data_IF_566742419031
#
_entry.id   IF_566742419031
#
_cell.length_a   1.000
_cell.length_b   1.000
_cell.length_c   1.000
_cell.angle_alpha   90.00
_cell.angle_beta   90.00
_cell.angle_gamma   90.00
#
_symmetry.space_group_name_H-M   'P 1'
#
loop_
_entity.id
_entity.type
_entity.pdbx_description
1 polymer ?
#
# COMPACT_ATOMS: atom_id res chain seq x y z
N UNK A 1 6.20 -18.36 -9.08
CA UNK A 1 6.85 -18.26 -8.16
C UNK A 1 6.65 -19.77 -7.19
N UNK A 2 7.83 -20.47 -6.77
CA UNK A 2 7.28 -21.04 -5.47
C UNK A 2 7.65 -20.39 -4.33
N UNK A 3 6.76 -20.68 -3.51
CA UNK A 3 6.69 -19.68 -2.02
C UNK A 3 8.29 -20.18 -0.98
N UNK A 4 8.70 -20.82 -1.57
CA UNK A 4 10.42 -21.10 -0.98
C UNK A 4 11.14 -20.22 -1.58
N UNK A 5 10.78 -19.48 -2.66
CA UNK A 5 11.95 -19.00 -4.08
C UNK A 5 11.26 -17.53 -3.41
N UNK A 6 10.40 -17.27 -3.28
CA UNK A 6 9.81 -15.77 -2.49
C UNK A 6 10.23 -15.48 -1.10
N UNK A 7 10.41 -16.70 -0.25
CA UNK A 7 11.06 -16.01 1.43
C UNK A 7 12.57 -16.24 0.88
N UNK A 8 12.74 -16.79 0.32
CA UNK A 8 14.65 -16.45 0.60
C UNK A 8 14.94 -15.14 -0.56
N UNK A 9 14.25 -14.86 -1.75
CA UNK A 9 14.12 -13.59 -2.36
C UNK A 9 14.24 -12.08 -1.68
N UNK A 10 12.83 -12.13 -1.06
CA UNK A 10 12.45 -10.72 -0.26
C UNK A 10 11.99 -11.00 1.10
N UNK A 11 12.41 -12.25 1.88
CA UNK A 11 12.64 -12.23 3.67
C UNK A 11 14.18 -12.45 3.28
N UNK A 12 14.82 -13.60 3.09
CA UNK A 12 16.45 -13.49 3.70
C UNK A 12 17.46 -12.76 2.71
N UNK A 13 16.99 -12.76 1.46
CA UNK A 13 17.91 -11.80 0.32
C UNK A 13 19.39 -13.08 0.21
N UNK A 14 19.71 -12.85 -0.88
CA UNK A 14 21.06 -13.11 -1.88
C UNK A 14 21.88 -13.35 -1.40
N UNK A 15 22.57 -12.10 -0.82
CA UNK A 15 23.64 -12.19 0.06
C UNK A 15 23.67 -12.14 1.84
N UNK A 16 22.65 -12.37 2.30
CA UNK A 16 22.80 -12.24 3.70
C UNK A 16 23.53 -13.74 4.51
N UNK A 17 24.86 -13.94 4.36
CA UNK A 17 25.58 -14.95 5.16
C UNK A 17 24.91 -15.23 6.38
N UNK A 18 24.32 -15.42 6.93
CA UNK A 18 23.61 -15.98 8.18
C UNK A 18 24.84 -16.30 9.12
N UNK A 19 25.66 -17.19 8.53
CA UNK A 19 26.54 -17.94 9.37
C UNK A 19 28.18 -16.97 9.31
N UNK A 20 27.89 -15.83 8.70
CA UNK A 20 28.86 -14.75 9.22
C UNK A 20 28.67 -13.77 9.96
N UNK A 21 27.28 -13.92 10.99
CA UNK A 21 27.31 -12.65 11.92
C UNK A 21 27.40 -13.14 12.84
N UNK A 22 27.80 -12.15 13.55
CA UNK A 22 28.21 -12.20 15.07
C UNK A 22 27.45 -12.54 16.09
N UNK A 23 26.99 -13.15 17.11
CA UNK A 23 26.62 -13.82 17.36
C UNK A 23 25.44 -13.03 18.64
N UNK A 24 26.31 -10.99 18.94
CA UNK A 24 25.46 -10.58 19.17
C UNK A 24 23.79 -9.88 18.07
N UNK A 25 24.34 -9.56 16.88
CA UNK A 25 23.42 -9.38 15.86
C UNK A 25 22.23 -10.56 15.67
N UNK A 26 22.81 -11.83 15.69
CA UNK A 26 21.86 -12.90 15.64
C UNK A 26 20.92 -13.04 16.69
N UNK A 27 21.59 -12.53 18.08
CA UNK A 27 20.33 -12.39 19.64
C UNK A 27 19.48 -11.41 19.19
N UNK A 28 20.11 -10.37 18.59
CA UNK A 28 19.22 -8.77 18.31
C UNK A 28 17.93 -9.31 17.27
N UNK A 29 18.22 -9.84 16.42
CA UNK A 29 17.57 -10.47 15.31
C UNK A 29 16.46 -11.34 15.53
N UNK A 30 17.12 -12.26 16.35
CA UNK A 30 16.40 -13.47 17.06
C UNK A 30 15.11 -12.88 17.98
N UNK A 31 15.62 -12.45 18.88
CA UNK A 31 14.77 -11.24 19.71
C UNK A 31 13.94 -10.35 19.01
N UNK A 32 14.31 -9.68 17.74
CA UNK A 32 13.42 -8.57 17.02
C UNK A 32 12.09 -9.57 16.45
N UNK A 33 12.47 -10.67 15.98
CA UNK A 33 11.42 -12.00 15.00
C UNK A 33 10.19 -12.41 16.02
N UNK A 34 11.59 -12.41 17.27
CA UNK A 34 10.13 -13.01 18.54
C UNK A 34 8.95 -11.86 18.93
N UNK A 35 9.26 -10.30 18.88
CA UNK A 35 8.46 -9.67 19.31
C UNK A 35 7.54 -9.74 17.93
N UNK A 36 7.74 -9.71 16.63
CA UNK A 36 6.62 -9.42 15.14
C UNK A 36 5.87 -10.86 15.92
N UNK A 37 6.39 -12.29 16.29
CA UNK A 37 5.87 -13.32 16.21
C UNK A 37 4.49 -13.23 17.42
N UNK A 38 5.01 -12.64 18.73
CA UNK A 38 4.45 -12.66 19.59
C UNK A 38 2.89 -12.04 19.17
N UNK A 39 3.05 -10.64 18.58
CA UNK A 39 2.17 -10.10 17.95
C UNK A 39 1.15 -10.60 17.28
N UNK A 40 1.80 -11.25 16.41
CA UNK A 40 0.93 -11.81 15.42
C UNK A 40 0.21 -12.85 16.25
N UNK A 41 0.50 -13.17 17.06
CA UNK A 41 0.15 -14.41 18.07
C UNK A 41 -1.37 -13.85 18.51
N UNK A 42 -1.05 -13.11 19.53
CA UNK A 42 -1.83 -11.91 20.15
C UNK A 42 -3.09 -11.48 19.32
N UNK A 43 -2.90 -10.94 18.07
CA UNK A 43 -3.80 -10.35 16.93
C UNK A 43 -4.85 -11.29 16.79
N UNK A 44 -4.10 -12.99 16.47
CA UNK A 44 -4.71 -13.90 16.07
C UNK A 44 -5.95 -14.67 17.60
N UNK A 45 -5.44 -14.67 18.15
CA UNK A 45 -5.92 -15.37 19.81
C UNK A 45 -6.68 -14.42 19.82
N UNK A 46 -6.76 -12.77 19.95
CA UNK A 46 -7.94 -11.90 20.65
C UNK A 46 -8.99 -12.19 19.68
N UNK A 47 -8.14 -11.88 17.86
CA UNK A 47 -9.92 -12.12 17.09
C UNK A 47 -10.31 -13.52 17.01
N UNK A 48 -9.51 -14.84 17.52
CA UNK A 48 -10.33 -16.39 17.40
C UNK A 48 -11.26 -16.22 19.19
N UNK A 49 -10.60 -15.34 19.97
CA UNK A 49 -12.12 -14.90 21.08
C UNK A 49 -12.56 -14.31 20.96
N UNK A 50 -12.81 -13.23 20.11
CA UNK A 50 -13.84 -12.41 19.57
C UNK A 50 -14.66 -13.11 18.46
N UNK A 51 -14.11 -14.03 17.57
CA UNK A 51 -15.36 -14.41 16.66
C UNK A 51 -15.93 -15.96 17.55
N UNK A 52 -15.03 -16.30 18.35
CA UNK A 52 -15.82 -17.47 19.34
C UNK A 52 -17.12 -16.84 20.10
N UNK A 53 -16.79 -15.67 20.73
CA UNK A 53 -17.49 -15.07 21.58
C UNK A 53 -19.21 -14.64 20.64
N UNK A 54 -18.68 -14.05 19.36
CA UNK A 54 -19.19 -13.43 18.54
C UNK A 54 -20.43 -14.62 18.31
N UNK A 55 -19.84 -15.69 18.06
CA UNK A 55 -20.38 -16.57 17.12
C UNK A 55 -21.19 -17.62 17.96
N UNK A 56 -20.68 -17.78 19.40
CA UNK A 56 -21.89 -18.20 20.31
C UNK A 56 -22.68 -17.67 20.79
N UNK A 57 -22.76 -16.40 20.80
CA UNK A 57 -24.26 -15.44 21.25
C UNK A 57 -24.94 -15.23 20.37
N UNK A 58 -24.61 -15.47 18.67
CA UNK A 58 -25.85 -15.91 18.17
C UNK A 58 -25.94 -16.51 17.73
N UNK A 59 -25.51 -17.63 18.10
CA UNK A 59 -25.74 -18.92 17.61
C UNK A 59 -27.36 -19.14 18.25
N UNK A 60 -27.94 -20.19 17.37
CA UNK A 60 -29.49 -20.88 17.83
C UNK A 60 -29.62 -21.62 18.65
N UNK A 61 -28.23 -22.33 19.13
CA UNK A 61 -28.56 -22.96 20.59
C UNK A 61 -28.30 -22.00 21.58
N UNK A 62 -27.67 -21.30 21.45
CA UNK A 62 -27.48 -20.07 22.54
C UNK A 62 -28.72 -20.10 22.88
N UNK A 63 -29.85 -19.09 22.08
CA UNK A 63 -30.76 -18.90 22.28
C UNK A 63 -32.06 -19.30 22.77
N UNK A 64 -31.18 -20.88 21.66
CA UNK A 64 -32.81 -21.82 22.88
C UNK A 64 -32.17 -22.16 23.87
N UNK A 65 -31.06 -22.48 24.35
CA UNK A 65 -30.72 -22.33 25.73
C UNK A 65 -31.30 -21.03 26.66
N UNK A 66 -31.05 -20.03 25.97
CA UNK A 66 -31.59 -19.00 26.84
C UNK A 66 -33.20 -18.91 26.91
N UNK A 67 -33.76 -18.83 25.96
CA UNK A 67 -35.19 -19.47 25.94
C UNK A 67 -35.96 -20.64 26.94
N UNK A 68 -35.02 -21.83 27.09
CA UNK A 68 -35.85 -22.56 28.40
C UNK A 68 -35.33 -22.28 29.89
N UNK A 69 -34.04 -21.38 29.61
CA UNK A 69 -33.46 -20.75 30.87
C UNK A 69 -34.56 -19.54 31.19
N UNK A 70 -34.93 -18.99 30.55
CA UNK A 70 -36.01 -17.78 30.90
C UNK A 70 -37.56 -18.20 31.10
N UNK A 71 -37.75 -19.79 30.55
CA UNK A 71 -39.22 -20.57 30.76
C UNK A 71 -39.42 -21.32 32.42
N UNK A 72 -37.77 -21.52 32.22
CA UNK A 72 -37.42 -22.60 33.43
C UNK A 72 -37.46 -21.22 34.50
N UNK A 73 -37.24 -19.79 34.69
CA UNK A 73 -36.70 -19.28 36.40
C UNK A 73 -38.26 -18.35 35.69
N UNK A 74 -39.03 -18.14 34.91
CA UNK A 74 -40.11 -17.61 35.06
C UNK A 74 -41.44 -18.54 35.94
N UNK A 75 -41.15 -19.81 36.05
CA UNK A 75 -42.36 -20.62 37.14
C UNK A 75 -41.71 -20.67 39.06
N UNK A 76 -40.52 -19.77 39.03
CA UNK A 76 -40.21 -19.46 40.70
C UNK A 76 -40.31 -18.43 40.99
N UNK A 77 -41.23 -17.52 41.28
CA UNK A 77 -41.87 -16.24 42.09
C UNK A 77 -40.47 -16.09 42.79
N UNK A 78 -40.45 -14.53 42.47
CA UNK A 78 -39.34 -13.49 42.81
C UNK A 78 -37.95 -13.65 42.69
N UNK A 79 -37.47 -14.98 43.31
CA UNK A 79 -35.92 -16.02 42.67
C UNK A 79 -35.73 -15.63 41.24
N UNK A 80 -36.46 -15.91 40.50
CA UNK A 80 -36.68 -16.44 39.13
C UNK A 80 -36.58 -14.59 37.79
N UNK A 81 -37.69 -13.97 38.69
CA UNK A 81 -37.34 -12.52 37.93
C UNK A 81 -35.50 -12.27 38.07
N UNK A 82 -35.26 -12.06 39.34
CA UNK A 82 -33.66 -11.91 39.63
C UNK A 82 -32.62 -12.85 38.42
N UNK A 83 -32.55 -13.87 38.53
CA UNK A 83 -31.71 -14.80 37.48
C UNK A 83 -32.04 -14.60 35.86
N UNK A 84 -33.04 -14.36 35.76
CA UNK A 84 -33.86 -13.56 34.16
C UNK A 84 -32.66 -12.27 34.30
N UNK A 85 -33.33 -11.29 34.75
CA UNK A 85 -32.25 -10.09 34.93
C UNK A 85 -30.89 -10.38 34.91
N UNK A 86 -30.35 -10.61 35.62
CA UNK A 86 -28.72 -11.49 35.70
C UNK A 86 -28.17 -11.94 34.16
N UNK A 87 -28.84 -12.98 33.76
CA UNK A 87 -28.58 -13.66 32.37
C UNK A 87 -28.72 -12.08 31.33
N UNK A 88 -30.22 -12.09 31.49
CA UNK A 88 -30.01 -10.48 30.13
C UNK A 88 -28.59 -9.20 30.74
N UNK A 89 -28.47 -9.08 32.08
CA UNK A 89 -27.56 -8.44 32.40
C UNK A 89 -26.11 -8.23 31.58
N UNK A 90 -25.81 -9.89 31.93
CA UNK A 90 -24.50 -10.49 31.63
C UNK A 90 -24.67 -10.67 29.97
N UNK A 91 -25.81 -10.89 28.92
CA UNK A 91 -25.28 -10.93 27.99
C UNK A 91 -25.38 -9.70 27.09
N UNK A 92 -26.29 -8.76 27.37
CA UNK A 92 -25.80 -7.24 27.58
C UNK A 92 -24.50 -6.80 27.52
N UNK A 93 -23.94 -6.86 29.05
CA UNK A 93 -22.45 -6.38 28.83
C UNK A 93 -21.44 -7.78 28.27
N UNK A 94 -21.79 -8.64 27.94
CA UNK A 94 -21.04 -9.12 26.81
C UNK A 94 -20.88 -8.46 25.33
N UNK A 95 -22.48 -8.12 25.13
CA UNK A 95 -21.94 -7.20 23.73
C UNK A 95 -21.84 -6.08 23.83
N UNK A 96 -22.04 -5.06 25.09
CA UNK A 96 -21.96 -3.70 24.92
C UNK A 96 -20.53 -3.52 25.22
N UNK A 97 -19.94 -4.57 25.97
CA UNK A 97 -18.75 -4.29 26.60
C UNK A 97 -17.23 -5.09 26.34
N UNK A 98 -17.91 -6.40 26.53
CA UNK A 98 -16.48 -7.13 25.80
C UNK A 98 -16.44 -7.56 24.70
N UNK A 99 -17.21 -7.45 23.75
CA UNK A 99 -17.32 -7.24 22.51
C UNK A 99 -16.54 -6.70 21.93
N UNK A 100 -16.85 -4.98 21.96
CA UNK A 100 -16.27 -3.88 21.62
C UNK A 100 -15.05 -3.73 21.89
N UNK A 101 -14.18 -4.33 23.13
CA UNK A 101 -13.09 -4.46 23.94
C UNK A 101 -12.43 -5.13 23.40
N UNK A 102 -12.61 -6.20 22.71
CA UNK A 102 -12.13 -7.01 22.13
C UNK A 102 -11.40 -6.66 20.75
N UNK A 103 -12.68 -5.71 19.82
CA UNK A 103 -12.06 -5.38 19.11
C UNK A 103 -11.55 -4.11 18.96
N UNK A 104 -11.36 -3.74 19.93
CA UNK A 104 -10.32 -2.49 20.20
C UNK A 104 -9.04 -3.32 20.49
N UNK A 105 -8.62 -4.15 21.16
CA UNK A 105 -7.49 -4.79 21.26
C UNK A 105 -6.68 -5.05 20.08
N UNK A 106 -7.99 -5.77 19.06
CA UNK A 106 -7.49 -6.24 17.68
C UNK A 106 -7.14 -5.17 16.80
N UNK A 107 -7.33 -4.17 16.87
CA UNK A 107 -7.18 -2.76 16.50
C UNK A 107 -5.82 -2.81 17.52
N UNK A 108 -5.37 -2.80 18.57
CA UNK A 108 -4.44 -2.25 18.78
C UNK A 108 -3.23 -2.93 18.61
N UNK A 109 -2.95 -4.05 18.27
CA UNK A 109 -2.36 -5.51 18.02
C UNK A 109 -1.68 -4.95 17.08
N UNK A 110 -2.59 -4.52 15.90
CA UNK A 110 -2.61 -3.99 14.41
C UNK A 110 -1.69 -3.26 14.78
N UNK A 111 -2.14 -1.69 15.37
CA UNK A 111 -0.78 -0.51 15.30
C UNK A 111 0.43 -1.18 16.11
N UNK A 112 0.31 -2.17 16.79
CA UNK A 112 1.60 -2.04 17.32
C UNK A 112 2.75 -3.03 17.06
N UNK A 113 1.80 -3.76 15.80
CA UNK A 113 2.45 -4.89 15.29
C UNK A 113 3.25 -3.67 14.20
N UNK A 114 2.75 -2.50 13.32
CA UNK A 114 2.56 -1.90 12.34
C UNK A 114 3.90 -0.90 12.89
N UNK A 115 3.81 -0.13 14.14
CA UNK A 115 4.76 0.13 14.95
C UNK A 115 5.98 0.00 15.00
N UNK A 116 6.47 -1.37 15.59
CA UNK A 116 7.00 -1.86 15.60
C UNK A 116 7.74 -2.45 14.86
N UNK A 117 7.32 -2.83 13.59
CA UNK A 117 8.19 -3.12 12.12
C UNK A 117 8.73 -2.00 11.49
N UNK A 118 8.12 -0.97 11.61
CA UNK A 118 8.61 0.06 11.03
C UNK A 118 9.87 0.92 12.18
N UNK A 119 9.69 0.63 13.24
CA UNK A 119 10.91 1.44 14.40
C UNK A 119 12.11 0.10 14.01
N UNK A 120 11.73 -1.10 13.86
CA UNK A 120 13.07 -1.98 13.97
C UNK A 120 13.75 -1.62 11.92
N UNK A 121 12.85 -1.17 11.25
CA UNK A 121 13.29 -1.20 9.92
C UNK A 121 13.66 0.74 9.66
N UNK A 122 12.93 1.43 9.86
CA UNK A 122 13.62 2.39 9.50
C UNK A 122 13.19 3.56 11.30
N UNK A 123 13.28 3.54 12.44
CA UNK A 123 12.81 3.81 13.57
C UNK A 123 14.52 4.70 13.91
N UNK A 124 15.48 4.29 13.44
CA UNK A 124 16.44 4.93 13.34
C UNK A 124 17.15 5.53 12.50
N UNK A 125 17.48 6.62 11.79
CA UNK A 125 17.57 7.28 10.35
C UNK A 125 18.85 7.15 9.86
N UNK A 126 19.90 6.95 11.11
CA UNK A 126 21.22 6.38 10.88
C UNK A 126 21.31 4.79 9.88
N UNK A 127 20.01 3.82 9.77
CA UNK A 127 20.11 3.00 9.58
C UNK A 127 20.19 2.96 7.52
N UNK A 128 18.34 3.40 7.59
CA UNK A 128 18.10 3.63 5.84
C UNK A 128 18.09 4.66 5.57
N UNK A 129 19.01 5.62 5.30
CA UNK A 129 18.51 7.17 4.91
C UNK A 129 17.58 7.17 4.04
N UNK A 130 16.63 8.00 4.59
CA UNK A 130 15.60 8.10 3.35
C UNK A 130 15.63 9.32 2.65
N UNK A 131 16.13 9.64 1.56
CA UNK A 131 16.42 10.70 0.86
C UNK A 131 15.34 11.37 0.06
N UNK A 132 14.32 12.49 0.06
CA UNK A 132 13.54 13.08 -1.01
C UNK A 132 14.62 13.85 -2.00
N UNK A 133 13.81 13.35 -3.19
CA UNK A 133 14.39 14.61 -4.61
C UNK A 133 14.20 15.75 -4.21
N UNK A 134 14.74 16.80 -4.98
CA UNK A 134 14.62 18.23 -4.81
C UNK A 134 13.27 18.91 -5.55
N UNK A 135 12.81 17.65 -6.13
CA UNK A 135 11.39 18.02 -7.16
C UNK A 135 10.24 17.66 -6.29
N UNK A 136 10.47 16.86 -5.40
CA UNK A 136 9.38 15.71 -4.10
C UNK A 136 8.17 17.29 -3.84
N UNK A 137 7.04 16.95 -4.23
CA UNK A 137 5.89 17.40 -3.39
C UNK A 137 5.96 17.31 -2.19
N UNK A 138 5.16 18.17 -1.08
CA UNK A 138 4.76 17.83 -0.17
C UNK A 138 3.56 17.02 0.15
N UNK A 139 4.16 15.79 0.89
CA UNK A 139 2.36 14.51 1.06
C UNK A 139 1.48 15.42 1.85
N UNK A 140 0.58 15.49 1.71
CA UNK A 140 -0.80 16.07 2.62
C UNK A 140 -2.20 15.04 2.57
N UNK A 141 -2.28 14.30 3.49
CA UNK A 141 -3.46 13.39 4.49
C UNK A 141 -4.31 13.66 4.82
N UNK A 142 -4.25 14.99 6.24
CA UNK A 142 -4.99 15.41 7.06
C UNK A 142 -5.48 16.83 5.94
N UNK A 143 -6.50 17.65 5.82
CA UNK A 143 -6.87 18.66 5.83
C UNK A 143 -8.21 19.18 6.84
N UNK A 144 -7.87 20.04 7.44
CA UNK A 144 -8.77 20.44 8.48
C UNK A 144 -8.68 19.68 9.55
N UNK A 145 -7.45 19.11 9.86
CA UNK A 145 -7.98 17.88 11.02
C UNK A 145 -8.69 16.65 10.62
N UNK A 146 -9.26 16.41 9.40
CA UNK A 146 -9.80 15.30 9.17
C UNK A 146 -9.03 14.57 8.18
N UNK A 147 -9.20 13.00 8.49
CA UNK A 147 -8.50 12.39 7.07
C UNK A 147 -8.86 12.69 5.72
N UNK A 148 -8.52 12.78 4.85
CA UNK A 148 -8.99 12.63 3.58
C UNK A 148 -9.06 11.70 3.05
N UNK A 149 -10.05 11.15 2.25
CA UNK A 149 -9.98 9.86 1.10
C UNK A 149 -8.54 10.23 0.09
N UNK A 150 -7.75 9.06 0.14
CA UNK A 150 -6.30 9.57 -0.29
C UNK A 150 -6.16 8.27 -1.30
N UNK A 151 -5.56 8.56 -2.54
CA UNK A 151 -5.33 7.50 -3.50
C UNK A 151 -3.53 7.68 -3.82
N UNK A 152 -3.02 6.61 -3.55
CA UNK A 152 -1.02 6.68 -3.80
C UNK A 152 -1.25 5.59 -4.43
N UNK A 153 -0.67 6.34 -5.87
CA UNK A 153 0.26 5.53 -6.49
C UNK A 153 1.51 4.88 -6.38
N UNK A 154 2.31 3.50 -6.87
CA UNK A 154 3.74 3.64 -6.76
C UNK A 154 3.94 2.72 -7.35
N UNK A 155 4.89 2.35 -7.85
CA UNK A 155 6.16 1.45 -8.16
C UNK A 155 6.19 0.49 -7.16
N UNK A 156 6.70 -0.65 -7.67
CA UNK A 156 6.16 -2.17 -6.62
C UNK A 156 7.47 -2.61 -6.99
N UNK A 157 8.90 -2.35 -6.55
CA UNK A 157 10.22 -3.45 -6.26
C UNK A 157 10.46 -3.89 -5.07
N UNK A 158 9.97 -3.97 -4.02
CA UNK A 158 9.66 -4.91 -2.93
C UNK A 158 8.35 -5.46 -1.86
N UNK A 159 8.53 -6.40 -1.04
CA UNK A 159 7.49 -6.27 -0.14
C UNK A 159 8.02 -5.12 0.90
N UNK A 160 8.95 -4.56 0.96
CA UNK A 160 9.32 -3.68 2.02
C UNK A 160 8.98 -2.12 1.76
N UNK A 161 8.42 -1.58 0.13
CA UNK A 161 7.40 -0.83 -0.61
C UNK A 161 6.21 -0.80 0.47
N UNK A 162 5.60 -1.40 0.94
CA UNK A 162 4.35 -1.52 2.00
C UNK A 162 4.77 -0.65 3.29
N UNK A 163 6.05 -1.55 3.39
CA UNK A 163 6.20 -0.76 4.77
C UNK A 163 6.52 0.40 5.09
N UNK A 164 7.49 0.99 3.73
CA UNK A 164 8.20 2.37 3.68
C UNK A 164 7.20 3.22 3.33
N UNK A 165 5.71 2.60 2.48
CA UNK A 165 4.51 3.54 2.34
C UNK A 165 4.07 3.90 3.83
N UNK A 166 3.70 2.65 4.78
CA UNK A 166 3.28 2.90 5.74
C UNK A 166 3.73 3.72 6.72
N UNK A 167 5.46 3.84 6.80
CA UNK A 167 6.42 4.90 7.59
C UNK A 167 6.14 5.80 7.03
N UNK A 168 6.34 6.35 5.70
CA UNK A 168 5.52 8.17 5.55
C UNK A 168 4.43 8.29 5.86
N UNK A 169 3.51 7.65 5.56
CA UNK A 169 2.08 8.07 6.65
C UNK A 169 2.38 8.07 8.09
N UNK A 170 2.57 7.11 8.92
CA UNK A 170 3.28 7.17 9.96
C UNK A 170 4.05 8.57 10.57
N UNK A 171 4.60 8.65 9.50
CA UNK A 171 5.92 10.05 10.29
C UNK A 171 5.05 11.08 9.76
N UNK A 172 4.10 11.49 9.15
CA UNK A 172 3.03 12.84 8.65
C UNK A 172 2.54 12.74 9.51
N UNK A 173 1.74 11.63 9.76
CA UNK A 173 0.17 11.88 11.22
C UNK A 173 1.11 11.98 13.07
N UNK A 174 2.53 11.53 12.78
CA UNK A 174 2.99 11.35 14.17
C UNK A 174 3.40 13.30 14.48
N UNK A 175 3.86 13.92 12.91
CA UNK A 175 4.52 15.32 13.02
C UNK A 175 3.34 16.26 13.36
N UNK A 176 2.26 16.19 13.61
CA UNK A 176 1.33 17.10 13.33
C UNK A 176 0.46 17.28 15.10
N UNK A 177 1.02 16.58 15.58
CA UNK A 177 0.25 17.09 17.35
C UNK A 177 1.09 16.26 18.65
N UNK A 178 0.67 14.62 18.50
CA UNK A 178 1.46 13.97 19.54
C UNK A 178 2.73 12.74 19.06
N UNK A 179 3.58 12.46 20.02
CA UNK A 179 4.46 11.81 19.41
C UNK A 179 3.70 10.43 19.90
N UNK A 180 3.51 9.49 18.51
CA UNK A 180 2.84 8.14 19.16
C UNK A 180 3.93 7.35 20.05
N UNK A 181 3.34 7.17 21.24
CA UNK A 181 4.21 6.39 22.07
C UNK A 181 2.97 4.95 22.35
N UNK A 182 4.05 3.98 22.40
CA UNK A 182 2.95 2.88 22.96
C UNK A 182 2.55 2.52 24.25
N UNK A 183 2.90 3.40 24.79
CA UNK A 183 2.26 4.08 26.56
C UNK A 183 1.14 4.97 26.39
N UNK A 184 1.40 5.81 25.47
CA UNK A 184 0.07 6.71 25.53
C UNK A 184 -0.96 5.76 24.52
N UNK A 185 -1.08 4.92 23.42
CA UNK A 185 -1.64 3.80 23.03
C UNK A 185 -2.59 3.18 23.93
N UNK A 186 -1.86 2.37 25.19
CA UNK A 186 -2.21 1.76 26.11
C UNK A 186 -2.76 2.70 26.85
N UNK A 187 -2.74 3.57 27.21
CA UNK A 187 -3.53 4.18 28.24
C UNK A 187 -4.63 4.60 27.93
N UNK A 188 -5.05 5.41 26.83
CA UNK A 188 -6.21 5.27 25.92
C UNK A 188 -7.18 4.73 25.74
N UNK A 189 -6.40 3.00 25.44
CA UNK A 189 -7.26 1.96 25.37
C UNK A 189 -8.14 1.88 26.79
N UNK A 190 -7.19 1.91 27.67
CA UNK A 190 -8.06 1.09 28.70
C UNK A 190 -8.64 2.39 29.84
N UNK A 191 -8.15 3.59 29.56
CA UNK A 191 -8.87 4.80 30.60
C UNK A 191 -10.15 5.40 29.56
N UNK A 192 -10.22 5.74 28.32
CA UNK A 192 -10.92 6.39 27.46
C UNK A 192 -11.85 5.74 26.62
N UNK A 193 -10.97 4.22 26.37
CA UNK A 193 -12.59 3.80 25.00
C UNK A 193 -12.18 3.94 23.86
N UNK A 194 -11.42 5.39 23.93
CA UNK A 194 -11.21 6.00 22.36
C UNK A 194 -10.19 5.74 21.51
N UNK A 195 -10.21 5.35 20.26
CA UNK A 195 -9.14 5.08 19.65
C UNK A 195 -9.23 6.14 18.55
N UNK A 196 -10.51 7.14 18.67
CA UNK A 196 -10.73 7.64 17.28
C UNK A 196 -9.11 8.08 16.86
N UNK A 197 -8.26 8.82 17.27
CA UNK A 197 -7.25 9.79 17.56
C UNK A 197 -6.33 8.22 16.31
N UNK A 198 -6.39 7.36 16.64
CA UNK A 198 -5.15 6.28 16.06
C UNK A 198 -5.75 5.48 14.81
N UNK A 199 -7.25 5.56 14.39
CA UNK A 199 -8.27 5.55 13.62
C UNK A 199 -7.18 5.80 12.21
N UNK A 200 -6.50 6.96 12.48
CA UNK A 200 -6.28 7.53 11.10
C UNK A 200 -5.16 6.10 10.79
N UNK A 201 -4.27 5.45 11.33
CA UNK A 201 -3.35 4.52 10.78
C UNK A 201 -4.18 3.36 10.33
N UNK A 202 -4.76 3.05 11.06
CA UNK A 202 -6.10 2.16 11.18
C UNK A 202 -6.74 1.93 9.44
N UNK A 203 -6.65 3.24 8.82
CA UNK A 203 -7.66 2.81 7.38
C UNK A 203 -6.36 3.41 6.52
N UNK A 204 -5.22 2.85 6.43
CA UNK A 204 -4.60 2.23 5.46
C UNK A 204 -4.93 0.45 4.85
N UNK A 205 -4.92 0.93 3.56
CA UNK A 205 -5.30 0.04 2.75
C UNK A 205 -4.82 -0.23 1.30
N UNK A 206 -4.14 -1.42 1.74
CA UNK A 206 -3.45 -1.70 0.40
C UNK A 206 -4.40 -2.68 -0.49
N UNK A 207 -4.03 -2.72 -1.94
CA UNK A 207 -4.96 -2.79 -3.24
C UNK A 207 -4.04 -3.73 -3.90
N UNK A 208 -4.15 -5.18 -3.79
CA UNK A 208 -3.47 -6.34 -4.51
C UNK A 208 -3.68 -7.26 -4.55
N UNK A 209 -3.70 -8.14 -5.17
CA UNK A 209 -3.84 -9.71 -5.20
C UNK A 209 -5.30 -10.13 -5.60
N UNK A 210 -5.78 -9.29 -5.89
CA UNK A 210 -7.89 -9.53 -5.91
C UNK A 210 -8.28 -8.94 -4.72
N UNK A 211 -7.51 -8.27 -3.67
CA UNK A 211 -8.20 -8.07 -2.87
C UNK A 211 -7.56 -6.92 -1.65
N UNK A 212 -8.43 -5.79 -1.01
CA UNK A 212 -8.54 -5.08 -0.20
C UNK A 212 -7.43 -5.19 0.77
N UNK A 213 -6.75 -5.36 1.87
CA UNK A 213 -6.08 -5.84 2.89
C UNK A 213 -5.04 -4.48 3.75
N UNK A 214 -4.91 -5.27 4.55
CA UNK A 214 -3.88 -4.35 5.96
C UNK A 214 -2.48 -5.10 5.87
N UNK A 215 -1.96 -4.93 6.38
CA UNK A 215 -0.29 -4.88 6.48
C UNK A 215 0.09 -6.15 6.94
N UNK A 216 -0.83 -6.36 8.26
CA UNK A 216 -0.81 -7.60 9.02
C UNK A 216 -1.82 -8.95 8.43
N UNK A 217 -2.59 -8.75 7.04
CA UNK A 217 -3.30 -10.23 7.37
C UNK A 217 -2.44 -11.24 6.78
N UNK A 218 -2.31 -12.61 7.31
CA UNK A 218 -1.65 -13.72 6.88
C UNK A 218 -2.31 -13.93 5.55
N UNK A 219 -3.37 -13.44 5.42
CA UNK A 219 -4.75 -14.02 4.53
C UNK A 219 -3.50 -13.13 2.96
N UNK A 220 -2.64 -12.09 3.41
CA UNK A 220 -1.72 -11.76 1.77
C UNK A 220 -0.62 -12.87 1.06
N UNK A 221 -0.27 -13.46 2.25
CA UNK A 221 1.04 -14.60 2.33
C UNK A 221 0.07 -15.79 1.09
N UNK A 222 -1.22 -16.40 1.78
CA UNK A 222 -2.14 -16.98 0.78
C UNK A 222 -2.36 -16.56 -0.21
N UNK A 223 -2.94 -15.28 -0.57
CA UNK A 223 -3.22 -14.45 -2.13
C UNK A 223 -1.82 -14.71 -2.61
N UNK A 224 -1.30 -14.46 -2.34
CA UNK A 224 0.30 -14.33 -2.97
C UNK A 224 0.30 -16.04 -3.58
N UNK A 225 0.44 -16.81 -2.46
CA UNK A 225 0.55 -18.24 -3.06
C UNK A 225 -0.12 -18.51 -4.37
N UNK A 226 -1.64 -18.42 -4.14
CA UNK A 226 -2.62 -18.98 -4.84
C UNK A 226 -3.02 -17.84 -6.24
N UNK A 227 -3.46 -16.80 -6.17
CA UNK A 227 -3.86 -15.72 -6.84
C UNK A 227 -2.72 -15.34 -7.92
N UNK A 228 -3.08 -14.78 -8.79
CA UNK A 228 -2.49 -13.91 -9.71
C UNK A 228 -2.47 -12.33 -9.47
N UNK A 229 -1.04 -11.86 -9.39
CA UNK A 229 -1.02 -10.83 -8.86
C UNK A 229 -1.82 -9.29 -9.75
N UNK A 230 -2.60 -9.97 -11.40
CA UNK A 230 -3.08 -8.97 -12.10
C UNK A 230 -5.13 -9.25 -11.52
N UNK A 231 -5.70 -10.27 -10.48
CA UNK A 231 -6.46 -10.70 -9.92
C UNK A 231 -7.21 -9.22 -9.94
N UNK A 232 -8.19 -8.90 -10.48
CA UNK A 232 -9.08 -7.73 -10.63
C UNK A 232 -10.07 -7.16 -9.45
N UNK A 233 -10.14 -6.46 -8.91
CA UNK A 233 -10.45 -5.40 -7.91
C UNK A 233 -11.70 -4.79 -8.29
N UNK A 234 -13.02 -5.37 -7.87
CA UNK A 234 -14.43 -4.62 -8.80
C UNK A 234 -14.67 -3.34 -7.92
N UNK A 235 -15.32 -2.09 -8.50
CA UNK A 235 -15.46 -1.04 -8.24
C UNK A 235 -16.70 -1.29 -6.55
N UNK A 236 -17.25 -1.85 -6.78
CA UNK A 236 -18.07 -2.23 -5.96
C UNK A 236 -17.39 -2.51 -4.64
N UNK A 237 -16.60 -3.39 -4.13
CA UNK A 237 -15.78 -3.28 -3.36
C UNK A 237 -14.98 -2.16 -2.87
N UNK A 238 -14.37 -1.48 -3.59
CA UNK A 238 -14.06 -0.32 -3.33
C UNK A 238 -15.09 0.54 -2.71
N UNK A 239 -16.08 1.24 -3.46
CA UNK A 239 -17.14 1.82 -3.19
C UNK A 239 -17.99 1.24 -1.49
N UNK A 240 -18.22 0.27 -1.27
CA UNK A 240 -18.44 -0.72 -0.22
C UNK A 240 -17.66 -0.35 1.25
N UNK A 241 -16.66 -0.87 0.76
CA UNK A 241 -15.34 -0.04 1.87
C UNK A 241 -15.28 1.18 2.03
N UNK A 242 -15.78 2.22 1.30
CA UNK A 242 -15.83 3.10 1.55
C UNK A 242 -17.10 3.84 1.97
N UNK A 243 -18.27 3.13 1.70
CA UNK A 243 -19.54 3.42 2.50
C UNK A 243 -19.59 3.06 4.12
N UNK A 244 -18.72 2.18 4.12
CA UNK A 244 -18.89 0.96 5.35
C UNK A 244 -17.91 1.98 6.38
N UNK A 245 -16.96 2.24 5.71
CA UNK A 245 -15.29 3.03 6.74
C UNK A 245 -15.52 4.48 6.52
N UNK A 246 -15.49 5.07 6.13
CA UNK A 246 -15.59 6.55 5.94
C UNK A 246 -14.14 6.95 4.77
N UNK A 247 -13.70 7.59 5.14
CA UNK A 247 -12.62 8.12 4.83
C UNK A 247 -11.21 7.44 4.96
N UNK A 248 -10.83 6.63 3.89
CA UNK A 248 -9.38 5.95 4.14
C UNK A 248 -8.34 6.26 3.13
N UNK A 249 -6.81 5.71 3.25
CA UNK A 249 -5.82 5.85 2.22
C UNK A 249 -5.73 4.56 2.01
N UNK A 250 -6.17 4.55 0.45
CA UNK A 250 -5.41 3.67 -0.57
C UNK A 250 -4.32 3.62 -1.59
N UNK A 251 -3.43 2.77 -1.51
CA UNK A 251 -2.11 2.37 -2.24
C UNK A 251 -2.60 1.51 -3.05
N UNK A 252 -2.31 2.20 -4.02
CA UNK A 252 -2.13 0.76 -5.32
C UNK A 252 -0.99 1.02 -5.98
N UNK A 253 -0.62 -0.16 -6.05
CA UNK A 253 0.48 -0.69 -6.59
C UNK A 253 0.52 -1.08 -8.79
N UNK A 254 0.22 -0.23 -9.58
CA UNK A 254 -0.37 -0.03 -10.85
C UNK A 254 1.36 -0.56 -11.99
N UNK A 255 2.06 -0.92 -11.28
CA UNK A 255 3.64 -1.44 -11.93
C UNK A 255 3.99 -2.14 -11.00
N UNK A 256 4.12 -3.14 -11.71
CA UNK A 256 4.80 -4.65 -11.21
C UNK A 256 6.40 -4.36 -11.93
N UNK A 257 7.55 -4.45 -11.10
CA UNK A 257 8.56 -4.51 -11.92
C UNK A 257 8.97 -6.03 -11.81
N UNK A 258 9.97 -6.23 -13.03
CA UNK A 258 10.53 -7.55 -13.05
C UNK A 258 11.20 -8.13 -11.75
N UNK A 259 10.30 -9.05 -10.91
CA UNK A 259 11.24 -9.56 -9.71
C UNK A 259 12.27 -11.21 -10.30
N UNK A 260 12.21 -11.28 -11.15
CA UNK A 260 12.95 -12.96 -11.99
C UNK A 260 14.18 -12.16 -13.11
N UNK A 261 15.13 -13.15 -12.74
CA UNK A 261 16.41 -12.39 -14.11
C UNK A 261 15.77 -13.54 -15.47
N UNK A 262 14.96 -14.46 -15.71
CA UNK A 262 14.19 -15.10 -16.65
C UNK A 262 13.44 -13.89 -17.32
N UNK A 263 12.14 -13.44 -16.56
CA UNK A 263 11.49 -12.48 -17.46
C UNK A 263 12.09 -11.08 -17.38
N UNK A 264 12.86 -10.85 -16.87
CA UNK A 264 14.09 -9.80 -17.11
C UNK A 264 14.72 -10.27 -18.51
N UNK A 265 15.50 -11.17 -18.90
CA UNK A 265 15.70 -11.60 -20.39
C UNK A 265 14.86 -11.64 -20.89
N UNK A 266 13.63 -12.35 -20.91
CA UNK A 266 12.52 -11.93 -21.93
C UNK A 266 11.40 -10.54 -22.33
N UNK A 267 11.89 -10.16 -21.19
CA UNK A 267 11.33 -8.80 -21.56
C UNK A 267 12.51 -7.73 -22.57
N UNK A 268 13.77 -8.16 -22.37
CA UNK A 268 15.11 -7.68 -23.00
C UNK A 268 15.17 -8.15 -24.62
N UNK A 269 14.57 -9.33 -25.04
CA UNK A 269 14.50 -9.79 -26.07
C UNK A 269 13.38 -9.62 -26.61
N UNK A 270 12.25 -9.11 -26.03
CA UNK A 270 11.28 -8.62 -26.57
C UNK A 270 11.55 -7.13 -26.83
N UNK A 271 11.49 -6.51 -26.19
CA UNK A 271 12.41 -4.96 -26.55
C UNK A 271 13.72 -4.61 -27.69
N UNK A 272 14.24 -5.89 -27.85
CA UNK A 272 15.38 -6.14 -28.82
C UNK A 272 14.64 -6.37 -30.07
N UNK A 273 13.61 -7.46 -30.01
CA UNK A 273 13.00 -8.01 -31.25
C UNK A 273 12.01 -6.96 -32.17
N UNK A 274 11.16 -6.05 -30.29
CA UNK A 274 10.12 -5.29 -31.42
C UNK A 274 10.53 -3.88 -31.33
N UNK A 275 11.80 -3.57 -30.79
CA UNK A 275 12.37 -1.76 -31.21
C UNK A 275 12.54 -2.10 -32.68
N UNK A 276 12.15 -0.72 -33.48
CA UNK A 276 11.72 0.46 -32.52
C UNK A 276 10.08 0.49 -32.46
N UNK A 277 9.17 -0.38 -32.61
CA UNK A 277 7.60 -0.12 -32.54
C UNK A 277 7.33 -0.03 -31.32
N UNK A 278 7.70 -0.99 -30.20
CA UNK A 278 7.50 -1.27 -28.76
C UNK A 278 8.42 -0.21 -27.99
N UNK A 279 7.94 1.12 -27.15
CA UNK A 279 8.82 1.70 -26.03
C UNK A 279 9.65 0.56 -24.84
N UNK A 280 10.83 0.45 -25.09
CA UNK A 280 11.77 0.08 -24.28
C UNK A 280 11.18 0.19 -22.48
N UNK A 281 10.90 -0.90 -22.47
CA UNK A 281 10.68 -0.69 -20.45
C UNK A 281 11.36 -1.75 -20.40
N UNK A 282 12.21 -1.13 -19.30
CA UNK A 282 13.29 -2.25 -18.72
C UNK A 282 13.19 -2.74 -17.78
N UNK A 283 12.58 -2.15 -16.52
CA UNK A 283 11.90 -2.82 -15.12
C UNK A 283 10.51 -2.82 -14.96
N UNK A 284 9.70 -3.21 -15.85
CA UNK A 284 8.12 -3.28 -15.83
C UNK A 284 8.01 -5.07 -16.35
N UNK A 285 7.22 -5.49 -15.27
CA UNK A 285 6.84 -7.11 -16.23
C UNK A 285 5.62 -6.67 -16.86
N UNK A 286 4.26 -6.26 -15.86
CA UNK A 286 2.82 -6.22 -16.60
C UNK A 286 2.23 -4.88 -15.91
N UNK A 287 1.34 -4.37 -16.78
CA UNK A 287 1.02 -3.31 -16.50
C UNK A 287 -0.74 -3.90 -15.22
N UNK A 288 -1.02 -3.20 -13.88
CA UNK A 288 -2.30 -3.25 -13.41
C UNK A 288 -3.20 -2.73 -13.64
N UNK A 289 -3.37 -2.25 -15.16
CA UNK A 289 -4.51 -1.18 -15.36
C UNK A 289 -5.85 -1.40 -14.65
N UNK A 290 -6.34 -2.48 -14.89
CA UNK A 290 -7.78 -2.56 -14.53
C UNK A 290 -7.96 -2.30 -13.39
N UNK A 291 -7.34 -2.93 -11.83
CA UNK A 291 -7.47 -2.60 -10.68
C UNK A 291 -7.50 -0.65 -10.29
N UNK A 292 -6.29 -0.47 -10.77
CA UNK A 292 -6.40 1.37 -11.02
C UNK A 292 -7.76 2.07 -11.72
N UNK A 293 -8.19 1.55 -13.01
CA UNK A 293 -9.13 1.74 -13.45
C UNK A 293 -10.63 1.80 -12.51
N UNK A 294 -10.75 0.65 -12.18
CA UNK A 294 -12.48 0.24 -11.20
C UNK A 294 -11.99 1.03 -9.98
N UNK A 295 -10.57 1.61 -9.44
CA UNK A 295 -10.54 2.53 -8.35
C UNK A 295 -10.87 3.66 -8.17
N UNK A 296 -10.54 4.60 -9.85
CA UNK A 296 -10.87 5.41 -10.58
C UNK A 296 -12.73 6.31 -10.68
N UNK A 297 -13.12 4.53 -11.71
CA UNK A 297 -14.48 4.30 -11.60
C UNK A 297 -15.37 4.30 -9.96
N UNK A 298 -14.93 4.02 -9.25
CA UNK A 298 -15.71 4.06 -7.36
C UNK A 298 -15.64 5.44 -7.22
N UNK A 299 -13.98 5.72 -7.42
CA UNK A 299 -13.73 7.42 -6.91
C UNK A 299 -14.83 8.18 -7.69
N UNK A 300 -14.97 8.00 -8.67
CA UNK A 300 -16.43 9.03 -9.64
C UNK A 300 -16.99 8.97 -9.10
N UNK A 301 -18.30 7.87 -8.32
CA UNK A 301 -18.92 8.47 -7.29
C UNK A 301 -18.82 9.42 -6.33
N UNK A 302 -18.25 9.77 -6.08
CA UNK A 302 -18.10 10.03 -4.40
C UNK A 302 -17.49 11.78 -5.00
N UNK A 303 -17.38 12.08 -6.58
CA UNK A 303 -16.90 13.24 -6.70
C UNK A 303 -18.13 13.98 -7.38
N UNK A 304 -18.30 15.48 -7.03
CA UNK A 304 -19.52 16.01 -7.39
C UNK A 304 -19.10 16.25 -8.55
N UNK A 305 -19.65 16.32 -9.78
CA UNK A 305 -19.99 16.93 -11.19
C UNK A 305 -19.32 18.13 -11.66
N UNK A 306 -19.77 19.01 -10.56
CA UNK A 306 -20.11 20.00 -10.96
C UNK A 306 -18.14 20.83 -10.96
N UNK A 307 -17.34 20.11 -10.78
CA UNK A 307 -15.78 20.74 -10.38
C UNK A 307 -14.81 20.15 -11.94
N UNK A 308 -15.87 18.93 -12.76
CA UNK A 308 -15.21 18.77 -13.83
C UNK A 308 -15.06 19.81 -14.72
N UNK A 309 -15.84 20.65 -15.14
CA UNK A 309 -15.98 21.48 -16.05
C UNK A 309 -15.10 23.00 -15.70
N UNK A 310 -14.44 23.07 -15.16
CA UNK A 310 -13.58 24.09 -14.38
C UNK A 310 -12.09 23.94 -14.87
N UNK A 311 -11.50 22.14 -14.99
CA UNK A 311 -10.51 22.37 -15.01
C UNK A 311 -10.21 21.52 -16.68
N UNK A 312 -11.00 21.54 -17.48
CA UNK A 312 -11.01 21.19 -18.32
C UNK A 312 -10.79 22.27 -19.66
N UNK A 313 -11.45 23.56 -18.99
CA UNK A 313 -11.04 25.02 -19.92
C UNK A 313 -9.97 25.48 -19.85
N UNK A 314 -8.95 25.24 -18.74
CA UNK A 314 -7.46 25.93 -18.71
C UNK A 314 -6.35 24.56 -19.17
N UNK A 315 -7.01 23.42 -19.41
CA UNK A 315 -5.87 22.47 -19.90
C UNK A 315 -6.02 22.26 -21.19
N UNK A 316 -7.03 22.38 -22.39
CA UNK A 316 -7.16 22.79 -23.07
C UNK A 316 -6.67 23.47 -23.98
N UNK A 317 -5.92 24.43 -23.28
CA UNK A 317 -5.25 25.37 -23.99
C UNK A 317 -3.63 24.86 -24.10
N UNK A 318 -3.61 24.11 -23.13
CA UNK A 318 -2.44 23.23 -22.81
C UNK A 318 -2.15 21.86 -24.06
N UNK A 319 -2.95 21.03 -23.34
CA UNK A 319 -3.20 20.06 -24.64
C UNK A 319 -3.12 20.56 -26.16
N UNK A 320 -3.33 21.75 -26.84
CA UNK A 320 -3.61 22.05 -28.25
C UNK A 320 -2.01 22.19 -28.37
N UNK A 321 -1.24 22.71 -27.27
CA UNK A 321 0.43 22.97 -27.49
C UNK A 321 1.06 21.83 -27.21
N UNK A 322 1.12 21.06 -27.09
CA UNK A 322 1.43 19.58 -26.53
C UNK A 322 1.27 19.01 -27.98
N UNK A 323 -0.49 18.63 -28.49
CA UNK A 323 -0.96 17.93 -29.85
C UNK A 323 0.04 18.88 -30.91
N UNK A 324 0.06 20.03 -30.80
CA UNK A 324 1.00 20.96 -32.02
C UNK A 324 2.43 20.33 -31.61
N UNK A 325 2.95 19.65 -31.06
CA UNK A 325 4.16 19.59 -30.62
C UNK A 325 4.06 17.72 -31.37
N UNK A 326 3.15 17.11 -31.32
CA UNK A 326 3.10 15.88 -31.27
C UNK A 326 2.58 15.66 -32.51
N UNK A 327 1.42 16.55 -33.47
CA UNK A 327 1.66 16.28 -34.58
C UNK A 327 2.96 16.68 -35.73
N UNK A 328 3.99 17.60 -35.10
CA UNK A 328 5.05 17.68 -35.82
C UNK A 328 6.21 16.64 -35.59
N UNK A 329 5.53 15.47 -34.77
CA UNK A 329 6.45 14.03 -34.37
C UNK A 329 5.44 12.94 -35.26
N UNK A 330 4.23 12.86 -35.68
CA UNK A 330 3.52 12.50 -36.37
C UNK A 330 3.76 12.35 -37.78
N UNK A 331 3.93 13.44 -38.34
CA UNK A 331 3.88 13.19 -39.41
C UNK A 331 5.38 12.97 -40.42
N UNK A 332 6.13 12.40 -39.72
CA UNK A 332 7.41 11.13 -39.99
C UNK A 332 6.60 9.81 -40.30
N UNK A 333 5.49 9.06 -39.48
CA UNK A 333 5.26 8.09 -39.73
C UNK A 333 3.61 7.86 -39.42
N UNK A 334 3.18 7.56 -41.45
CA UNK A 334 1.81 7.80 -42.04
C UNK A 334 2.07 6.34 -42.87
N UNK A 335 1.42 5.28 -42.42
CA UNK A 335 1.02 4.28 -43.76
C UNK A 335 0.75 3.13 -42.31
N UNK A 336 -0.35 2.34 -42.10
CA UNK A 336 -1.79 2.25 -42.37
C UNK A 336 -2.51 1.97 -41.63
N UNK A 337 -3.65 2.74 -40.49
CA UNK A 337 -5.00 1.83 -40.44
C UNK A 337 -5.98 2.47 -40.48
N UNK A 338 -6.64 0.97 -41.18
CA UNK A 338 -8.32 1.21 -41.41
C UNK A 338 -8.95 0.69 -40.16
N UNK A 339 -9.99 1.39 -39.74
CA UNK A 339 -10.66 1.48 -38.36
C UNK A 339 -11.71 0.50 -38.18
N UNK A 340 -11.48 -0.40 -37.53
CA UNK A 340 -13.16 -1.25 -37.88
C UNK A 340 -13.62 -0.90 -36.54
N UNK A 341 -14.75 -0.19 -36.73
CA UNK A 341 -15.39 0.13 -35.27
C UNK A 341 -16.16 -0.86 -34.82
N UNK A 342 -16.01 -1.03 -33.37
CA UNK A 342 -16.74 -2.06 -32.70
C UNK A 342 -17.71 -1.15 -31.44
N UNK A 343 -18.62 -1.53 -32.07
CA UNK A 343 -19.66 -0.78 -31.37
C UNK A 343 -19.93 -1.90 -30.12
N UNK A 344 -19.13 -1.41 -28.99
CA UNK A 344 -19.42 -1.58 -27.72
C UNK A 344 -20.88 -1.47 -26.99
N UNK A 345 -21.77 -1.84 -27.64
CA UNK A 345 -23.54 -1.98 -26.88
C UNK A 345 -23.08 -2.92 -25.92
N UNK A 346 -22.95 -2.43 -24.61
CA UNK A 346 -23.09 -3.15 -23.72
C UNK A 346 -22.59 -2.67 -22.36
N UNK A 347 -23.32 -1.55 -21.71
CA UNK A 347 -23.70 -1.04 -20.94
C UNK A 347 -24.66 -1.57 -19.77
N UNK A 348 -24.65 -2.64 -19.70
CA UNK A 348 -25.53 -3.04 -17.96
C UNK A 348 -25.80 -1.88 -17.40
N UNK A 349 -27.08 -1.43 -17.18
CA UNK A 349 -27.68 -0.56 -16.47
C UNK A 349 -27.41 -1.20 -14.77
N UNK A 350 -26.67 -0.83 -14.20
CA UNK A 350 -26.44 -0.98 -12.57
C UNK A 350 -27.26 -0.26 -12.32
N UNK A 351 -27.97 -0.99 -11.71
CA UNK A 351 -29.21 0.29 -10.91
C UNK A 351 -28.13 1.18 -9.77
N UNK A 352 -28.68 2.55 -10.21
CA UNK A 352 -28.58 4.15 -9.70
C UNK A 352 -29.46 3.77 -8.35
N UNK A 353 -28.21 3.06 -7.43
CA UNK A 353 -28.06 3.03 -5.66
C UNK A 353 -28.47 4.47 -5.27
N UNK A 354 -29.58 5.16 -5.18
CA UNK A 354 -29.69 6.65 -4.87
C UNK A 354 -28.12 6.36 -3.34
N UNK A 355 -27.27 7.38 -3.60
CA UNK A 355 -26.15 7.95 -2.32
C UNK A 355 -27.03 8.55 -1.08
N UNK A 356 -26.97 7.37 -0.15
CA UNK A 356 -27.38 7.88 1.50
C UNK A 356 -25.42 8.72 1.97
N UNK A 357 -25.97 9.42 2.51
CA UNK A 357 -25.16 10.30 3.59
C UNK A 357 -24.16 9.51 4.06
N UNK A 358 -22.64 9.46 3.27
CA UNK A 358 -21.80 9.41 3.99
C UNK A 358 -20.39 10.64 3.39
N UNK A 359 -20.37 11.34 4.61
CA UNK A 359 -19.41 12.07 4.83
C UNK A 359 -18.05 11.80 4.19
N UNK A 360 -17.83 11.07 3.14
CA UNK A 360 -16.60 10.95 2.60
C UNK A 360 -16.03 11.97 1.86
N UNK A 361 -15.04 12.47 2.21
CA UNK A 361 -14.33 13.73 1.70
C UNK A 361 -13.35 13.09 0.84
N UNK A 362 -12.76 13.37 -0.41
CA UNK A 362 -12.02 13.38 -1.24
C UNK A 362 -10.74 13.80 -1.29
N UNK A 363 -9.41 13.97 -1.37
CA UNK A 363 -8.19 14.30 -1.40
C UNK A 363 -8.46 14.98 -2.91
N UNK A 364 -8.06 16.04 -3.13
CA UNK A 364 -8.17 16.74 -4.45
C UNK A 364 -6.60 16.28 -5.23
N UNK A 365 -6.03 16.10 -4.43
CA UNK A 365 -4.52 15.38 -5.46
C UNK A 365 -4.57 13.56 -5.18
N UNK A 366 -4.10 13.23 -6.11
CA UNK A 366 -3.26 12.04 -6.33
C UNK A 366 -2.05 12.18 -5.93
N UNK A 367 -1.39 11.09 -5.30
CA UNK A 367 -0.07 11.18 -4.87
C UNK A 367 0.66 9.91 -5.96
N UNK A 368 1.48 10.15 -7.00
CA UNK A 368 2.15 9.17 -7.41
C UNK A 368 3.72 9.13 -6.78
N UNK A 369 4.12 7.88 -6.28
CA UNK A 369 5.17 7.83 -5.56
C UNK A 369 6.52 7.14 -6.34
N UNK A 370 7.47 7.46 -6.27
CA UNK A 370 8.88 6.91 -7.05
C UNK A 370 9.72 6.25 -5.79
N UNK A 371 9.43 5.04 -5.85
CA UNK A 371 9.98 4.61 -4.62
C UNK A 371 12.05 4.11 -5.38
N UNK A 372 12.72 4.27 -4.81
CA UNK A 372 14.04 3.48 -5.44
C UNK A 372 15.37 3.23 -4.60
N UNK A 373 15.77 2.25 -4.17
CA UNK A 373 16.61 1.54 -3.06
C UNK A 373 18.04 1.18 -4.07
N UNK A 374 19.18 2.16 -3.12
CA UNK A 374 20.29 1.74 -3.86
C UNK A 374 20.99 1.18 -2.87
N UNK A 375 22.32 0.61 -3.51
CA UNK A 375 22.79 0.53 -1.97
C UNK A 375 24.35 0.92 -2.79
N UNK A 376 25.59 1.54 -1.66
CA UNK A 376 26.48 1.94 -1.69
C UNK A 376 27.67 1.53 -2.01
N UNK A 377 28.19 1.19 -2.90
CA UNK A 377 29.09 0.57 -3.14
C UNK A 377 30.21 1.42 -3.52
N UNK A 378 31.75 0.76 -2.69
CA UNK A 378 32.99 1.62 -3.05
C UNK A 378 33.89 0.86 -3.87
N UNK A 379 33.87 1.39 -4.81
CA UNK A 379 34.26 0.54 -6.34
C UNK A 379 35.75 1.22 -6.01
N UNK A 380 37.02 0.26 -6.74
CA UNK A 380 37.82 0.97 -7.13
C UNK A 380 37.90 1.14 -8.81
N UNK A 381 37.07 0.51 -9.81
CA UNK A 381 36.96 0.52 -11.04
C UNK A 381 35.40 1.05 -11.47
N UNK A 382 35.42 2.20 -10.82
CA UNK A 382 33.89 2.91 -11.31
C UNK A 382 33.81 2.91 -12.82
N UNK A 383 33.09 2.88 -13.45
CA UNK A 383 32.76 3.16 -14.59
C UNK A 383 31.53 4.24 -15.52
N UNK A 384 32.20 5.35 -15.77
CA UNK A 384 31.47 6.22 -16.37
C UNK A 384 30.58 6.15 -17.68
N UNK A 385 29.30 5.67 -17.78
CA UNK A 385 28.56 5.54 -18.75
C UNK A 385 28.34 6.90 -19.74
N UNK A 386 28.68 7.33 -19.58
CA UNK A 386 28.30 9.02 -19.74
C UNK A 386 28.82 9.20 -21.22
N UNK A 387 30.39 8.37 -21.39
CA UNK A 387 31.49 8.99 -22.28
C UNK A 387 32.10 8.07 -22.86
N UNK A 388 31.80 6.95 -23.28
CA UNK A 388 32.36 5.53 -24.17
C UNK A 388 33.71 5.47 -23.68
N UNK A 389 34.22 6.03 -22.80
CA UNK A 389 35.85 6.46 -22.20
C UNK A 389 35.88 5.87 -21.24
N UNK A 390 36.08 4.71 -21.02
CA UNK A 390 36.15 3.49 -19.80
C UNK A 390 37.70 4.15 -18.96
N UNK A 391 37.06 4.97 -18.00
CA UNK A 391 38.17 5.48 -17.30
C UNK A 391 37.66 5.31 -15.74
N UNK A 392 38.60 4.04 -15.31
CA UNK A 392 38.10 3.58 -14.33
C UNK A 392 38.93 4.75 -13.26
N UNK A 393 38.01 5.02 -12.34
CA UNK A 393 38.07 6.18 -10.88
C UNK A 393 37.53 5.59 -10.13
N UNK A 394 38.14 5.91 -9.01
CA UNK A 394 37.94 5.48 -7.44
C UNK A 394 36.39 6.60 -7.11
N UNK A 395 35.72 5.75 -6.51
CA UNK A 395 34.28 6.58 -6.30
C UNK A 395 33.62 4.96 -5.54
N UNK A 396 32.28 6.33 -5.01
CA UNK A 396 31.28 5.40 -4.89
C UNK A 396 30.33 5.29 -5.86
N UNK A 397 30.00 3.88 -6.34
CA UNK A 397 29.07 3.52 -7.38
C UNK A 397 27.15 3.18 -6.36
N UNK A 398 26.40 3.67 -6.58
CA UNK A 398 25.06 3.61 -6.60
C UNK A 398 24.59 2.34 -7.16
N UNK A 399 24.23 1.18 -6.62
CA UNK A 399 23.87 -0.17 -8.00
C UNK A 399 22.11 -0.27 -6.67
N UNK A 400 21.10 -0.02 -8.00
CA UNK A 400 20.05 -0.20 -8.07
C UNK A 400 19.82 -1.85 -6.84
N UNK A 401 19.13 -2.06 -5.97
CA UNK A 401 18.62 -3.11 -5.50
C UNK A 401 17.28 -3.44 -5.12
N UNK A 402 16.61 -4.66 -4.59
CA UNK A 402 15.59 -5.02 -4.50
C UNK A 402 15.90 -6.17 -3.05
N UNK A 403 15.45 -4.84 -1.33
CA UNK A 403 16.39 -5.11 -0.71
C UNK A 403 15.54 -6.34 0.00
N UNK A 404 16.17 -7.51 0.90
CA UNK A 404 14.91 -8.00 1.22
C UNK A 404 15.08 -7.25 3.22
N UNK A 405 13.58 -7.93 3.52
CA UNK A 405 13.23 -7.54 4.55
C UNK A 405 14.47 -7.35 5.82
N UNK A 406 15.43 -8.98 5.71
CA UNK A 406 16.47 -8.78 6.61
C UNK A 406 17.61 -7.95 6.47
N UNK A 407 18.02 -8.05 5.10
CA UNK A 407 18.93 -6.97 4.51
C UNK A 407 18.42 -5.52 5.23
N UNK A 408 17.27 -4.91 4.92
CA UNK A 408 17.11 -3.76 5.67
C UNK A 408 17.37 -3.92 7.26
N UNK A 409 16.93 -4.74 8.00
CA UNK A 409 17.12 -4.63 9.44
C UNK A 409 18.51 -5.11 9.76
N UNK A 410 19.53 -5.76 9.49
CA UNK A 410 20.82 -6.07 9.36
C UNK A 410 21.27 -4.93 8.70
N UNK A 411 21.53 -3.42 8.15
CA UNK A 411 22.25 -2.41 7.38
C UNK A 411 22.58 -1.81 8.69
N UNK A 412 22.50 -2.45 10.20
CA UNK A 412 22.50 -1.12 11.46
C UNK A 412 23.75 -1.81 12.14
N UNK A 413 24.18 -3.09 11.74
CA UNK A 413 24.94 -3.90 12.75
C UNK A 413 26.09 -4.49 12.00
N UNK A 414 26.27 -4.72 10.82
CA UNK A 414 27.59 -5.00 9.93
C UNK A 414 27.89 -4.06 9.35
N UNK A 415 29.46 -3.50 9.99
CA UNK A 415 30.41 -2.81 9.37
C UNK A 415 31.20 -3.64 7.20
N UNK A 416 30.07 -4.82 7.57
CA UNK A 416 30.97 -5.55 6.33
C UNK A 416 29.81 -5.87 5.35
N UNK A 417 28.58 -4.88 5.13
CA UNK A 417 27.52 -4.85 4.30
C UNK A 417 27.43 -3.08 3.62
N UNK A 418 27.57 -3.14 2.34
CA UNK A 418 27.27 -1.55 2.01
C UNK A 418 26.13 -1.25 2.46
N UNK A 419 26.18 0.31 2.54
CA UNK A 419 24.79 0.75 3.09
C UNK A 419 23.98 1.08 2.29
N UNK A 420 22.42 0.77 2.76
CA UNK A 420 21.25 0.80 1.94
C UNK A 420 20.64 2.43 1.38
N UNK A 421 20.70 3.10 0.98
CA UNK A 421 19.83 4.14 1.05
C UNK A 421 18.67 4.41 0.07
N UNK A 422 17.35 5.06 0.90
CA UNK A 422 16.22 4.93 -0.02
C UNK A 422 15.81 6.17 -0.68
N UNK A 423 15.74 6.16 -2.26
CA UNK A 423 15.25 7.39 -2.62
C UNK A 423 13.75 7.92 -2.67
N UNK A 424 12.67 8.57 -2.63
CA UNK A 424 12.01 8.86 -3.27
C UNK A 424 11.41 9.91 -3.75
N UNK A 425 10.37 10.08 -4.95
CA UNK A 425 10.07 11.49 -5.57
C UNK A 425 8.50 11.01 -5.28
N UNK A 426 8.12 12.30 -4.69
CA UNK A 426 6.60 12.77 -4.87
C UNK A 426 6.19 13.31 -5.59
N UNK A 427 4.65 13.04 -6.33
CA UNK A 427 4.10 13.84 -7.57
C UNK A 427 2.65 13.75 -7.36
N UNK A 428 2.16 15.36 -7.58
CA UNK A 428 0.94 15.33 -6.58
C UNK A 428 0.24 15.33 -8.40
N UNK A 429 -0.86 14.70 -8.70
CA UNK A 429 -1.61 14.37 -9.73
C UNK A 429 -3.31 15.30 -9.18
N UNK A 430 -3.66 16.30 -10.15
CA UNK A 430 -5.32 16.65 -10.23
C UNK A 430 -6.17 15.47 -10.24
N UNK A 431 -6.75 14.83 -9.19
CA UNK A 431 -7.67 13.83 -9.00
C UNK A 431 -9.25 14.24 -10.36
N UNK A 432 -9.43 15.29 -9.78
CA UNK A 432 -10.31 15.63 -10.89
C UNK A 432 -10.13 15.54 -12.41
N UNK A 433 -8.95 15.71 -12.79
CA UNK A 433 -8.65 15.59 -14.51
C UNK A 433 -8.63 13.70 -14.66
N UNK A 434 -8.23 13.11 -13.72
CA UNK A 434 -7.77 11.91 -13.92
C UNK A 434 -8.95 11.02 -13.67
N UNK A 435 -10.07 11.48 -13.13
CA UNK A 435 -11.68 11.00 -12.80
C UNK A 435 -12.36 11.15 -14.31
N UNK A 436 -11.82 12.12 -15.03
CA UNK A 436 -12.44 12.37 -16.45
C UNK A 436 -12.09 11.84 -17.40
N UNK A 437 -11.16 11.00 -17.39
CA UNK A 437 -10.78 10.19 -18.27
C UNK A 437 -11.38 8.93 -18.79
N UNK A 438 -11.63 8.47 -19.68
CA UNK A 438 -12.03 7.29 -20.45
C UNK A 438 -11.19 6.28 -20.11
N UNK A 439 -11.31 4.69 -19.69
CA UNK A 439 -10.48 3.89 -19.16
C UNK A 439 -9.05 3.60 -20.29
N UNK A 440 -9.15 3.78 -21.44
CA UNK A 440 -8.50 3.48 -22.53
C UNK A 440 -7.16 4.65 -22.54
N UNK A 441 -7.91 5.68 -21.59
CA UNK A 441 -7.20 7.43 -21.78
C UNK A 441 -6.16 7.15 -20.17
N UNK A 442 -6.83 6.40 -19.34
CA UNK A 442 -6.42 6.43 -18.39
C UNK A 442 -4.89 5.40 -18.35
N UNK A 443 -5.48 4.41 -18.92
CA UNK A 443 -4.26 3.57 -19.38
C UNK A 443 -2.78 3.96 -19.84
N UNK A 444 -2.89 4.88 -20.70
CA UNK A 444 -2.14 5.65 -21.81
C UNK A 444 -1.20 6.64 -20.46
N UNK A 445 -2.54 7.40 -19.35
CA UNK A 445 -2.25 8.44 -18.70
C UNK A 445 -1.07 7.42 -17.82
N UNK A 446 -0.96 6.33 -17.26
CA UNK A 446 -0.19 5.54 -16.59
C UNK A 446 0.81 5.42 -17.35
N UNK A 447 1.09 4.71 -18.64
CA UNK A 447 1.98 4.47 -19.32
C UNK A 447 3.12 5.65 -18.99
N UNK A 448 2.39 6.65 -19.44
CA UNK A 448 3.06 7.96 -19.73
C UNK A 448 3.73 8.15 -18.24
N UNK A 449 3.15 7.86 -17.03
CA UNK A 449 3.71 8.26 -15.91
C UNK A 449 5.03 7.37 -15.59
N UNK A 450 5.08 5.91 -16.38
CA UNK A 450 5.82 5.32 -16.11
C UNK A 450 7.71 5.26 -16.94
N UNK A 451 6.80 6.24 -18.06
CA UNK A 451 8.18 6.85 -18.77
C UNK A 451 9.16 7.71 -18.13
N UNK A 452 7.83 8.62 -17.63
CA UNK A 452 8.63 9.88 -17.01
C UNK A 452 9.50 9.05 -15.32
N UNK A 453 9.07 8.08 -14.85
CA UNK A 453 10.17 7.65 -13.79
C UNK A 453 11.02 6.92 -14.23
N UNK A 454 10.85 5.59 -15.44
CA UNK A 454 12.20 5.95 -15.94
C UNK A 454 13.30 6.93 -16.08
N UNK A 455 12.79 7.81 -17.00
CA UNK A 455 12.98 8.96 -17.16
C UNK A 455 14.45 9.67 -15.58
N UNK A 456 13.43 9.79 -14.78
CA UNK A 456 13.49 10.20 -13.23
C UNK A 456 14.57 9.33 -12.84
N UNK A 457 14.33 8.20 -12.91
CA UNK A 457 15.82 7.17 -12.23
C UNK A 457 16.72 7.44 -12.88
N UNK A 458 16.97 7.55 -14.55
CA UNK A 458 18.28 7.76 -15.56
C UNK A 458 18.55 8.80 -14.79
N UNK A 459 18.04 9.63 -15.04
CA UNK A 459 18.84 11.00 -14.84
C UNK A 459 19.08 11.14 -13.20
N UNK A 460 18.84 10.77 -12.04
CA UNK A 460 19.03 10.56 -10.78
C UNK A 460 20.37 10.46 -10.69
N UNK A 461 20.12 9.06 -11.53
CA UNK A 461 21.83 7.65 -11.47
C UNK A 461 23.00 8.73 -12.47
N UNK A 462 22.36 9.45 -13.31
CA UNK A 462 23.64 10.32 -13.97
C UNK A 462 23.81 11.59 -13.19
N UNK A 463 22.99 12.34 -12.33
CA UNK A 463 23.51 13.15 -11.51
C UNK A 463 23.91 13.22 -10.34
N UNK A 464 24.15 11.47 -9.88
CA UNK A 464 24.76 11.46 -8.39
C UNK A 464 26.25 11.67 -9.61
N UNK A 465 27.05 12.58 -9.42
CA UNK A 465 28.55 13.02 -9.69
C UNK A 465 29.06 13.18 -8.59
N UNK A 466 29.63 12.51 -7.37
CA UNK A 466 30.48 12.39 -6.32
C UNK A 466 31.48 13.10 -6.67
N UNK A 467 31.65 14.44 -5.89
CA UNK A 467 32.64 15.27 -5.44
C UNK A 467 33.62 14.65 -4.99
#
# INVERSE_FOLDING_TARGET
MGILSFFKTHIIGHNVQVTKLSPNILFFFTVSLCKIIIFIFLYYLTYFIHMFLASKINSKIFLSFRRIYINFWKTIPICGIYKIKLLDDSVQFLLDFVLPRLQNLISVWELFFNVTLIDQLFGNKETVPILFTEKSEEFKIIENNILVTTLIISNHRSINDYILIYHLIYEQLNSTEDKFSKATILKQLWFENDISKYNNLLRIRFIGWGNIFKLIQVEILKDIAIKDENSKITSKSVLNLLKKNGNEIMIVFPEVNILTTELGMMQRKINENYSPFVSKFYNVLYPRFNTFVNIIVAFQEFFPKKHAKRSIFHRDKLIKVTDSLNKKVATRLNTDDKTDNWVVNGHDKTELIKLSDTDVQMNQFMYDFTIIYYRVKYTNDGHDHDKGNLKVHRGIQLEQIAPSLIELMFNNISTVVDPIIVMIDIRKHELPYILNLKPKKLERWLELQWLNKEQLIKTNECNVVLK
#
